data_IF_823218408594
#
_entry.id   IF_823218408594
#
_cell.length_a   1.000
_cell.length_b   1.000
_cell.length_c   1.000
_cell.angle_alpha   90.00
_cell.angle_beta   90.00
_cell.angle_gamma   90.00
#
_symmetry.space_group_name_H-M   'P 1'
#
loop_
_entity.id
_entity.type
_entity.pdbx_description
1 polymer ?
#
# COMPACT_ATOMS: atom_id res chain seq x y z
N UNK A 1 -4.56 -9.57 -11.48
CA UNK A 1 -3.84 -11.02 -11.52
C UNK A 1 -2.94 -11.41 -10.37
N UNK A 2 -2.94 -12.58 -9.68
CA UNK A 2 -2.29 -13.44 -8.81
C UNK A 2 -1.13 -14.50 -9.36
N UNK A 3 -0.01 -13.77 -8.92
CA UNK A 3 0.92 -14.69 -9.26
C UNK A 3 1.94 -15.68 -8.23
N UNK A 4 1.67 -14.99 -7.23
CA UNK A 4 2.40 -15.95 -5.99
C UNK A 4 1.50 -14.96 -4.58
N UNK A 5 1.08 -16.18 -3.95
CA UNK A 5 -0.33 -16.35 -2.51
C UNK A 5 0.95 -16.44 -1.59
N UNK A 6 2.32 -16.17 -1.37
CA UNK A 6 2.46 -16.57 0.08
C UNK A 6 4.31 -15.85 -0.27
N UNK A 7 4.37 -15.15 0.30
CA UNK A 7 5.61 -14.30 1.18
C UNK A 7 6.80 -14.80 -0.18
N UNK A 8 7.11 -13.96 -1.12
CA UNK A 8 6.48 -12.27 -1.06
C UNK A 8 5.60 -12.56 -1.85
N UNK A 9 4.10 -11.99 -1.54
CA UNK A 9 3.32 -11.92 -2.37
C UNK A 9 2.85 -11.03 -3.95
N UNK A 10 2.59 -11.58 -4.63
CA UNK A 10 2.69 -10.91 -5.99
C UNK A 10 1.05 -10.46 -6.67
N UNK A 11 1.09 -9.47 -6.44
CA UNK A 11 -0.15 -9.38 -7.15
C UNK A 11 0.04 -8.26 -7.89
N UNK A 12 -0.73 -7.95 -9.05
CA UNK A 12 -1.44 -7.31 -9.73
C UNK A 12 -2.45 -6.27 -9.43
N UNK A 13 -2.46 -5.15 -9.20
CA UNK A 13 -2.97 -4.02 -7.98
C UNK A 13 -3.70 -2.67 -9.15
N UNK A 14 -4.50 -2.11 -9.17
CA UNK A 14 -5.08 -1.13 -9.67
C UNK A 14 -5.06 0.26 -8.66
N UNK A 15 -4.71 0.87 -8.83
CA UNK A 15 -4.26 2.22 -8.04
C UNK A 15 -5.41 2.96 -8.47
N UNK A 16 -6.23 2.71 -6.93
CA UNK A 16 -7.39 3.58 -6.65
C UNK A 16 -7.45 5.29 -6.38
N UNK A 17 -6.54 5.53 -5.24
CA UNK A 17 -6.51 6.43 -5.21
C UNK A 17 -4.81 6.46 -4.74
N UNK A 18 -4.02 7.93 -5.01
CA UNK A 18 -2.84 8.89 -4.67
C UNK A 18 -1.54 7.65 -5.21
N UNK A 19 -0.90 8.03 -4.56
CA UNK A 19 0.80 7.10 -5.18
C UNK A 19 1.12 6.27 -3.98
N UNK A 20 1.44 5.33 -4.92
CA UNK A 20 1.91 3.78 -4.77
C UNK A 20 3.60 3.83 -4.66
N UNK A 21 4.51 3.79 -3.76
CA UNK A 21 5.63 3.79 -3.94
C UNK A 21 6.34 2.55 -3.16
N UNK A 22 7.82 2.10 -4.24
CA UNK A 22 8.79 1.10 -3.00
C UNK A 22 9.08 1.59 -1.67
N UNK A 23 8.79 0.59 -0.68
CA UNK A 23 8.88 0.82 0.69
C UNK A 23 7.41 1.36 1.54
N UNK A 24 6.65 1.68 0.90
CA UNK A 24 4.88 1.56 1.85
C UNK A 24 4.49 0.32 2.41
N UNK A 25 4.26 0.73 3.20
CA UNK A 25 3.62 -0.44 4.33
C UNK A 25 2.05 -0.82 3.94
N UNK A 26 1.53 -1.59 3.81
CA UNK A 26 0.17 -2.22 3.12
C UNK A 26 -0.65 -3.14 4.49
N UNK A 27 -1.78 -2.48 4.79
CA UNK A 27 -2.68 -3.18 5.34
C UNK A 27 -4.10 -3.37 4.62
N UNK A 28 -5.31 -4.38 5.21
CA UNK A 28 -6.40 -4.75 4.47
C UNK A 28 -7.47 -4.48 5.84
N UNK A 29 -7.85 -3.18 6.00
CA UNK A 29 -8.92 -2.45 6.96
C UNK A 29 -9.84 -2.98 7.29
N UNK A 30 -10.67 -3.84 6.07
CA UNK A 30 -11.98 -4.59 6.31
C UNK A 30 -11.69 -5.96 6.94
N UNK A 31 -10.19 -6.63 7.26
CA UNK A 31 -9.54 -7.57 7.80
C UNK A 31 -8.86 -7.33 9.21
N UNK A 32 -9.66 -6.46 9.94
CA UNK A 32 -8.95 -6.26 11.46
C UNK A 32 -7.81 -5.38 11.09
N UNK A 33 -7.59 -4.68 9.83
CA UNK A 33 -6.42 -4.28 9.85
C UNK A 33 -5.23 -4.78 9.23
N UNK A 34 -5.61 -6.17 9.14
CA UNK A 34 -4.46 -7.37 8.79
C UNK A 34 -3.16 -6.12 7.91
N UNK A 35 -1.62 -6.61 8.72
CA UNK A 35 -0.73 -6.19 8.66
C UNK A 35 -0.33 -6.99 6.97
N UNK A 36 0.14 -6.52 5.93
CA UNK A 36 0.38 -7.54 4.72
C UNK A 36 1.91 -7.47 4.41
N UNK A 37 2.78 -6.17 4.64
CA UNK A 37 3.63 -5.81 4.65
C UNK A 37 4.13 -4.80 4.06
N UNK A 38 5.58 -4.45 3.22
CA UNK A 38 6.32 -3.34 2.84
C UNK A 38 5.79 -4.06 1.42
N UNK A 39 5.58 -3.42 0.26
CA UNK A 39 6.29 -3.01 -1.17
C UNK A 39 7.51 -2.88 -1.03
N UNK A 40 8.16 -4.03 -1.79
CA UNK A 40 9.52 -4.46 -2.26
C UNK A 40 9.68 -3.68 -3.47
N UNK A 41 9.01 -4.21 -4.52
CA UNK A 41 9.11 -3.53 -5.60
C UNK A 41 7.84 -3.58 -6.27
N UNK A 42 7.68 -2.59 -7.47
CA UNK A 42 6.68 -2.42 -8.06
C UNK A 42 6.75 -2.04 -10.08
N UNK A 43 6.24 -3.36 -10.91
CA UNK A 43 6.41 -3.13 -12.34
C UNK A 43 4.91 -2.80 -12.75
N UNK A 44 5.70 -1.80 -14.19
CA UNK A 44 4.32 -1.41 -14.84
C UNK A 44 5.34 -2.12 -16.27
N UNK A 45 4.27 -2.91 -16.66
CA UNK A 45 4.56 -3.51 -18.08
C UNK A 45 6.03 -4.27 -18.03
N UNK A 46 6.20 -4.98 -17.46
CA UNK A 46 7.44 -5.88 -16.95
C UNK A 46 8.52 -4.84 -17.05
N UNK A 47 8.41 -3.66 -16.69
CA UNK A 47 9.64 -2.68 -16.27
C UNK A 47 9.48 -2.25 -14.52
N UNK A 48 10.41 -2.29 -13.67
CA UNK A 48 10.57 -1.82 -12.64
C UNK A 48 10.08 -0.24 -12.48
N UNK A 49 9.33 0.09 -11.37
CA UNK A 49 8.99 1.54 -11.67
C UNK A 49 9.26 1.70 -10.12
N UNK A 50 9.78 3.14 -9.63
CA UNK A 50 9.09 3.43 -8.28
C UNK A 50 8.50 3.90 -7.81
N UNK A 51 7.40 4.35 -8.22
CA UNK A 51 5.90 5.03 -8.10
C UNK A 51 5.10 4.73 -8.87
N UNK A 52 3.69 4.29 -8.55
CA UNK A 52 2.84 3.93 -9.67
C UNK A 52 1.32 5.04 -9.02
N UNK A 53 0.74 5.83 -10.06
CA UNK A 53 -0.40 6.46 -9.60
C UNK A 53 -1.52 5.71 -9.87
N UNK A 54 -2.74 6.87 -9.49
CA UNK A 54 -4.29 7.05 -9.53
C UNK A 54 -4.71 6.18 -11.49
N UNK A 55 -5.20 5.31 -11.18
CA UNK A 55 -5.39 4.78 -12.85
C UNK A 55 -4.17 3.71 -13.49
N UNK A 56 -2.95 3.65 -12.87
CA UNK A 56 -2.55 2.84 -13.49
C UNK A 56 -2.26 1.27 -12.57
N UNK A 57 -2.61 0.19 -13.27
CA UNK A 57 -2.17 -1.37 -13.10
C UNK A 57 -0.86 -1.56 -13.26
N UNK A 58 -0.68 -1.84 -12.38
CA UNK A 58 1.00 -2.59 -11.44
C UNK A 58 0.91 -3.87 -10.63
N UNK A 59 1.78 -4.43 -11.75
CA UNK A 59 2.50 -5.58 -10.38
C UNK A 59 3.43 -5.14 -9.20
N UNK A 60 2.29 -5.32 -7.74
CA UNK A 60 3.33 -5.28 -6.51
C UNK A 60 4.03 -6.81 -6.09
N UNK A 61 4.82 -6.37 -5.97
CA UNK A 61 5.47 -7.24 -4.63
C UNK A 61 5.93 -6.88 -3.28
N UNK A 62 5.13 -7.61 -2.18
CA UNK A 62 4.92 -7.32 -0.90
C UNK A 62 5.97 -8.46 -0.01
N UNK A 63 6.40 -8.07 0.21
CA UNK A 63 7.47 -8.93 1.75
C UNK A 63 6.82 -8.69 3.18
N UNK A 64 6.84 -9.36 3.96
CA UNK A 64 6.16 -9.46 5.43
C UNK A 64 7.45 -8.52 6.04
N UNK A 65 6.90 -8.41 7.38
CA UNK A 65 8.09 -7.31 7.75
C UNK A 65 8.63 -8.63 8.69
N UNK A 66 9.76 -8.13 9.22
CA UNK A 66 10.80 -9.07 9.68
C UNK A 66 9.69 -9.48 11.44
N UNK A 67 10.06 -10.90 11.61
CA UNK A 67 9.33 -11.32 12.73
C UNK A 67 7.68 -10.87 12.86
N UNK A 68 7.38 -10.86 11.56
CA UNK A 68 5.34 -10.77 11.29
C UNK A 68 5.45 -12.51 10.58
N UNK A 69 4.37 -12.92 11.17
CA UNK A 69 4.30 -13.90 10.81
C UNK A 69 3.99 -13.94 8.86
N UNK A 70 3.92 -14.52 7.52
CA UNK A 70 3.51 -13.92 6.58
C UNK A 70 1.99 -14.37 6.44
N UNK A 71 1.21 -13.27 5.74
CA UNK A 71 0.38 -13.70 5.24
C UNK A 71 -0.36 -14.26 4.18
N UNK A 72 -1.30 -14.69 3.64
CA UNK A 72 -1.74 -15.82 2.69
C UNK A 72 -3.19 -15.35 1.56
N UNK A 73 -2.64 -14.97 0.77
CA UNK A 73 -3.94 -14.17 -0.42
C UNK A 73 -4.51 -15.75 -0.34
N UNK A 74 -6.26 -15.56 -0.35
CA UNK A 74 -7.31 -16.33 -0.21
C UNK A 74 -7.43 -17.34 0.77
N UNK A 75 -6.64 -16.44 2.08
CA UNK A 75 -7.07 -17.17 3.15
C UNK A 75 -7.58 -16.14 3.83
N UNK A 76 -5.89 -14.85 4.67
CA UNK A 76 -6.39 -13.49 5.49
C UNK A 76 -6.71 -12.57 4.66
N UNK A 77 -6.47 -12.28 3.68
CA UNK A 77 -7.90 -11.36 2.49
C UNK A 77 -7.38 -12.27 0.57
N UNK A 78 -8.23 -11.51 -0.21
CA UNK A 78 -8.45 -12.03 -1.36
C UNK A 78 -8.80 -10.68 -2.37
N UNK A 79 -9.12 -10.51 -3.50
CA UNK A 79 -9.38 -9.19 -5.01
C UNK A 79 -10.90 -8.73 -4.32
N UNK A 80 -11.31 -9.17 -3.39
CA UNK A 80 -12.54 -8.34 -3.38
C UNK A 80 -11.66 -7.33 -1.95
N UNK A 81 -10.91 -7.44 -1.00
CA UNK A 81 -10.34 -6.44 0.10
C UNK A 81 -9.45 -5.43 -0.56
N UNK A 82 -9.83 -4.35 -0.23
CA UNK A 82 -8.92 -3.20 -0.46
C UNK A 82 -7.80 -3.04 0.56
N UNK A 83 -6.88 -2.88 -0.18
CA UNK A 83 -5.45 -2.85 -0.06
C UNK A 83 -5.32 -0.83 0.44
N UNK A 84 -4.83 -1.12 1.63
CA UNK A 84 -4.67 0.87 1.55
C UNK A 84 -2.60 0.80 2.55
N UNK A 85 -2.37 1.87 2.22
CA UNK A 85 -1.15 2.43 3.06
C UNK A 85 -1.51 2.36 4.27
N UNK A 86 -0.73 1.99 4.77
CA UNK A 86 -0.88 1.78 6.71
C UNK A 86 0.00 2.98 7.18
N UNK A 87 -0.57 3.97 7.41
CA UNK A 87 0.27 5.56 7.58
C UNK A 87 -0.02 5.33 9.40
N UNK A 88 1.36 6.26 9.80
CA UNK A 88 1.50 6.22 11.26
C UNK A 88 1.17 8.10 11.63
N UNK A 89 0.85 8.63 12.69
CA UNK A 89 1.11 10.06 12.67
C UNK A 89 2.66 10.81 12.31
N UNK A 90 3.78 9.77 12.67
CA UNK A 90 4.84 10.18 12.20
C UNK A 90 4.85 10.44 11.06
N UNK A 91 4.37 9.31 9.89
CA UNK A 91 4.92 9.70 8.63
C UNK A 91 4.07 10.75 8.32
N UNK A 92 2.81 10.85 8.66
CA UNK A 92 2.15 11.97 8.30
C UNK A 92 2.89 13.80 8.47
N UNK A 93 3.55 13.81 9.50
CA UNK A 93 4.10 14.58 9.69
C UNK A 93 5.59 14.94 9.07
N UNK A 94 6.41 14.25 9.00
CA UNK A 94 7.34 13.59 8.17
C UNK A 94 6.69 14.08 6.26
N UNK A 95 5.35 13.45 6.12
CA UNK A 95 5.27 14.22 4.56
C UNK A 95 5.01 15.82 4.71
N UNK A 96 4.51 16.37 6.03
CA UNK A 96 4.10 17.66 6.00
C UNK A 96 4.97 18.55 5.46
N UNK A 97 6.19 18.17 6.66
CA UNK A 97 7.70 18.33 6.80
C UNK A 97 8.50 18.48 5.60
N UNK A 98 8.23 17.65 4.96
CA UNK A 98 9.86 17.33 3.73
C UNK A 98 8.68 17.02 2.63
N UNK A 99 7.61 17.04 2.14
CA UNK A 99 7.02 16.19 0.92
C UNK A 99 5.82 16.50 0.73
N UNK A 100 5.73 18.04 0.79
CA UNK A 100 4.53 18.95 1.12
C UNK A 100 3.97 18.89 -0.77
N UNK A 101 5.11 19.41 -1.48
CA UNK A 101 5.36 19.91 -2.38
C UNK A 101 4.78 18.59 -3.51
N UNK A 102 4.73 17.55 -3.01
CA UNK A 102 5.01 16.50 -4.01
C UNK A 102 3.93 15.50 -4.77
N UNK A 103 2.73 16.26 -2.98
CA UNK A 103 1.43 15.16 -2.72
C UNK A 103 0.34 16.52 -3.52
N UNK A 104 -0.18 16.23 -4.67
CA UNK A 104 -1.46 16.89 -5.05
C UNK A 104 -3.07 17.19 -3.80
N UNK A 105 -3.46 17.89 -3.99
CA UNK A 105 -4.85 18.62 -3.43
C UNK A 105 -5.29 16.93 -2.79
N UNK A 106 -5.81 15.87 -4.16
CA UNK A 106 -6.22 14.88 -3.90
C UNK A 106 -5.19 13.73 -3.24
N UNK A 107 -4.29 14.04 -2.80
CA UNK A 107 -3.18 12.91 -2.31
C UNK A 107 -3.25 13.75 -0.54
N UNK A 108 -3.73 14.76 -0.32
CA UNK A 108 -4.01 15.44 0.74
C UNK A 108 -5.61 14.85 1.61
N UNK A 109 -6.27 15.27 0.24
CA UNK A 109 -7.67 14.48 0.58
C UNK A 109 -7.62 13.14 1.20
N UNK A 110 -7.07 12.30 0.46
CA UNK A 110 -6.94 10.59 0.85
C UNK A 110 -6.09 10.43 2.08
N UNK A 111 -5.07 11.10 2.54
CA UNK A 111 -4.68 11.34 3.81
C UNK A 111 -5.35 11.37 4.69
N UNK A 112 -6.24 12.59 4.87
CA UNK A 112 -7.13 12.82 5.79
C UNK A 112 -7.85 11.83 5.58
N UNK A 113 -8.79 10.98 4.87
CA UNK A 113 -9.73 9.93 4.61
C UNK A 113 -8.66 8.75 5.28
N UNK A 114 -7.60 8.51 4.98
CA UNK A 114 -6.71 7.73 6.03
C UNK A 114 -6.36 7.93 7.16
N UNK A 115 -6.09 9.47 7.62
CA UNK A 115 -6.18 9.37 8.73
C UNK A 115 -7.30 8.81 9.54
N UNK A 116 -8.79 9.29 9.24
CA UNK A 116 -9.90 8.76 10.05
C UNK A 116 -10.33 7.79 10.00
N UNK A 117 -9.84 6.81 8.90
CA UNK A 117 -9.54 5.07 8.90
C UNK A 117 -8.98 4.93 10.08
N UNK A 118 -7.74 4.92 10.26
CA UNK A 118 -7.13 4.31 11.12
C UNK A 118 -7.07 5.26 12.65
N UNK A 119 -8.40 6.00 13.18
CA UNK A 119 -8.23 6.70 14.34
C UNK A 119 -6.95 7.59 14.85
N UNK A 120 -6.03 8.25 13.77
CA UNK A 120 -5.20 8.80 14.15
C UNK A 120 -5.27 10.24 14.80
N UNK A 121 -4.78 10.79 15.96
CA UNK A 121 -5.04 11.81 16.52
C UNK A 121 -3.94 13.02 15.61
#
# INVERSE_FOLDING_TARGET
MVFNTRAPIVVGVHVEAGVVREGTPLCVPSRENINLGRIFSIEFNHKPVQEARTGQEVCVRIDPLDGETPKLYGRHFDHTDLMVSKISRESIDIMKEHFRSDLTKEDWKLMQELKKLFDII
#
